data_IF_268693054327
#
_entry.id   IF_268693054327
#
_cell.length_a   1.000
_cell.length_b   1.000
_cell.length_c   1.000
_cell.angle_alpha   90.00
_cell.angle_beta   90.00
_cell.angle_gamma   90.00
#
_symmetry.space_group_name_H-M   'P 1'
#
loop_
_entity.id
_entity.type
_entity.pdbx_description
1 polymer ?
#
# COMPACT_ATOMS: atom_id res chain seq x y z
N UNK A 1 -7.57 -35.26 6.27
CA UNK A 1 -7.37 -34.01 7.38
C UNK A 1 -7.03 -33.21 6.13
N UNK A 2 -7.66 -32.11 5.85
CA UNK A 2 -7.67 -30.90 4.46
C UNK A 2 -7.02 -29.96 5.43
N UNK A 3 -5.64 -29.55 5.15
CA UNK A 3 -5.14 -28.72 5.54
C UNK A 3 -5.42 -27.40 4.37
N UNK A 4 -6.43 -27.44 3.49
CA UNK A 4 -6.47 -26.54 2.47
C UNK A 4 -7.32 -25.48 2.74
N UNK A 5 -6.81 -23.93 2.77
CA UNK A 5 -7.01 -22.91 2.04
C UNK A 5 -7.51 -21.68 3.26
N UNK A 6 -7.13 -21.92 4.61
CA UNK A 6 -7.17 -21.15 5.70
C UNK A 6 -6.64 -19.55 5.67
N UNK A 7 -5.99 -19.40 4.68
CA UNK A 7 -4.91 -17.98 4.84
C UNK A 7 -5.75 -17.07 3.66
N UNK A 8 -6.72 -17.37 2.56
CA UNK A 8 -7.29 -16.83 2.05
C UNK A 8 -8.80 -15.82 2.01
N UNK A 9 -8.88 -15.56 3.37
CA UNK A 9 -9.97 -15.11 3.34
C UNK A 9 -10.60 -13.46 3.78
N UNK A 10 -8.94 -13.04 3.06
CA UNK A 10 -9.58 -11.40 2.74
C UNK A 10 -8.96 -11.16 1.40
N UNK A 11 -9.94 -11.82 0.34
CA UNK A 11 -8.92 -11.58 -0.96
C UNK A 11 -9.14 -10.23 -1.45
N UNK A 12 -7.92 -9.50 -2.06
CA UNK A 12 -7.51 -8.65 -3.18
C UNK A 12 -8.85 -7.73 -3.78
N UNK A 13 -9.19 -7.10 -3.31
CA UNK A 13 -10.52 -6.96 -4.34
C UNK A 13 -10.23 -5.77 -5.39
N UNK A 14 -10.29 -6.41 -6.53
CA UNK A 14 -9.59 -5.70 -7.48
C UNK A 14 -10.61 -4.87 -8.13
N UNK A 15 -11.81 -4.52 -7.76
CA UNK A 15 -12.37 -3.66 -8.32
C UNK A 15 -12.35 -2.20 -7.33
N UNK A 16 -12.04 -2.06 -6.42
CA UNK A 16 -11.72 -1.15 -5.58
C UNK A 16 -10.89 0.03 -6.01
N UNK A 17 -11.50 1.37 -6.31
CA UNK A 17 -10.28 2.67 -7.09
C UNK A 17 -9.62 2.83 -6.12
N UNK A 18 -8.08 2.78 -6.58
CA UNK A 18 -6.81 3.16 -5.47
C UNK A 18 -6.59 4.66 -5.28
N UNK A 19 -7.76 4.85 -4.13
CA UNK A 19 -7.42 5.78 -3.14
C UNK A 19 -6.98 6.01 -2.42
N UNK A 20 -6.23 6.74 -1.30
CA UNK A 20 -5.40 7.10 -0.35
C UNK A 20 -6.39 6.24 0.46
N UNK A 21 -7.00 6.10 0.81
CA UNK A 21 -8.13 5.60 1.79
C UNK A 21 -8.34 4.07 1.48
N UNK A 22 -8.58 3.43 0.06
CA UNK A 22 -8.63 2.02 0.06
C UNK A 22 -6.89 1.43 -0.12
N UNK A 23 -5.97 2.25 -0.53
CA UNK A 23 -4.75 1.64 -0.45
C UNK A 23 -4.30 0.99 0.92
N UNK A 24 -4.40 2.15 1.74
CA UNK A 24 -3.94 1.76 3.07
C UNK A 24 -4.77 0.71 3.62
N UNK A 25 -5.49 0.63 3.73
CA UNK A 25 -6.27 -0.27 4.14
C UNK A 25 -6.17 -1.92 3.39
N UNK A 26 -6.16 -2.38 2.23
CA UNK A 26 -5.63 -3.26 1.45
C UNK A 26 -4.03 -3.27 1.98
N UNK A 27 -3.18 -2.10 2.55
CA UNK A 27 -2.03 -2.58 2.98
C UNK A 27 -2.07 -3.26 4.65
N UNK A 28 -2.95 -2.48 5.78
CA UNK A 28 -3.20 -2.73 6.92
C UNK A 28 -3.70 -4.40 6.76
N UNK A 29 -4.55 -4.88 6.24
CA UNK A 29 -4.94 -6.33 6.44
C UNK A 29 -3.76 -7.00 6.27
N UNK A 30 -2.45 -7.36 5.29
CA UNK A 30 -1.77 -8.40 5.57
C UNK A 30 -0.76 -8.12 6.92
N UNK A 31 -0.05 -6.74 7.28
CA UNK A 31 0.47 -6.39 7.87
C UNK A 31 -0.49 -6.92 9.56
N UNK A 32 -1.52 -6.73 9.96
CA UNK A 32 -1.97 -7.07 10.72
C UNK A 32 -2.06 -8.81 11.77
N UNK A 33 -1.84 -9.59 10.46
CA UNK A 33 -1.68 -11.05 10.41
C UNK A 33 -0.66 -11.89 10.67
N UNK A 34 0.15 -10.97 10.25
CA UNK A 34 1.69 -11.80 9.93
C UNK A 34 2.70 -11.82 10.82
N UNK A 35 3.24 -12.94 10.79
CA UNK A 35 3.77 -13.79 12.16
C UNK A 35 5.61 -13.77 11.33
N UNK A 36 6.48 -13.57 12.04
CA UNK A 36 7.62 -13.91 11.73
C UNK A 36 7.73 -15.59 11.18
N UNK A 37 8.79 -15.17 9.69
CA UNK A 37 8.95 -15.88 9.00
C UNK A 37 7.73 -15.87 7.88
N UNK A 38 6.90 -15.44 7.87
CA UNK A 38 5.67 -15.35 6.79
C UNK A 38 6.70 -14.31 5.72
N UNK A 39 6.19 -14.18 4.14
CA UNK A 39 6.42 -13.43 3.41
C UNK A 39 5.05 -12.49 2.51
N UNK A 40 5.08 -11.29 2.66
CA UNK A 40 4.68 -10.29 2.39
C UNK A 40 4.66 -9.97 0.76
N UNK A 41 4.01 -9.85 0.27
CA UNK A 41 4.18 -9.14 -1.43
C UNK A 41 3.35 -7.88 -1.67
N UNK A 42 3.94 -6.61 -1.59
CA UNK A 42 3.04 -5.71 -2.29
C UNK A 42 3.42 -5.24 -4.24
N UNK A 43 2.58 -4.95 -4.31
CA UNK A 43 3.02 -5.23 -6.15
C UNK A 43 2.55 -3.60 -6.19
N UNK A 44 2.68 -2.84 -7.24
CA UNK A 44 2.26 -1.29 -7.38
C UNK A 44 2.77 -1.10 -8.91
N UNK A 45 1.79 -0.61 -9.43
CA UNK A 45 2.35 -0.29 -10.97
C UNK A 45 1.43 1.09 -11.37
N UNK A 46 1.94 2.13 -11.31
CA UNK A 46 1.17 3.30 -11.64
C UNK A 46 2.36 4.41 -11.85
N UNK A 47 1.80 6.19 -11.66
CA UNK A 47 2.84 7.12 -11.75
C UNK A 47 3.45 7.43 -10.34
N UNK A 48 4.86 7.88 -10.03
CA UNK A 48 5.12 8.49 -8.83
C UNK A 48 4.86 9.91 -8.91
N UNK A 49 5.09 10.52 -7.80
CA UNK A 49 5.39 12.16 -8.21
C UNK A 49 6.18 12.58 -6.53
N UNK A 50 6.18 13.60 -5.82
CA UNK A 50 7.33 14.11 -5.24
C UNK A 50 6.41 15.15 -4.62
N UNK A 51 6.43 15.25 -3.37
CA UNK A 51 6.23 16.67 -2.28
C UNK A 51 7.08 17.12 -1.43
N UNK A 52 6.75 18.27 -1.11
CA UNK A 52 7.60 19.30 -0.50
C UNK A 52 8.30 18.47 0.97
N UNK A 53 9.48 18.24 0.97
CA UNK A 53 10.01 17.62 2.64
C UNK A 53 9.66 18.82 3.49
N UNK A 54 9.24 18.93 4.30
CA UNK A 54 9.26 19.96 5.47
C UNK A 54 10.26 19.33 6.47
N UNK A 55 10.67 18.41 6.89
CA UNK A 55 11.04 18.13 8.01
C UNK A 55 12.97 17.75 7.34
N UNK A 56 13.55 17.48 6.17
CA UNK A 56 14.90 18.12 5.75
C UNK A 56 15.23 17.11 5.74
N UNK A 57 15.12 15.65 6.06
CA UNK A 57 16.12 14.56 6.19
C UNK A 57 16.03 13.99 4.05
N UNK A 58 15.46 14.80 3.30
CA UNK A 58 16.01 13.99 1.98
C UNK A 58 16.58 16.08 1.32
N UNK A 59 17.54 15.32 0.44
CA UNK A 59 18.51 15.87 -0.13
C UNK A 59 18.09 17.38 -1.26
N UNK A 60 17.54 16.57 -1.83
CA UNK A 60 16.42 17.29 -2.45
C UNK A 60 15.54 18.40 -2.25
N UNK A 61 14.64 17.82 -1.49
CA UNK A 61 13.79 18.85 -0.44
C UNK A 61 12.66 18.13 -0.69
N UNK A 62 12.66 16.89 -1.12
CA UNK A 62 10.86 16.43 -1.46
C UNK A 62 11.02 14.89 -0.77
N UNK A 63 9.82 14.49 -0.70
CA UNK A 63 9.49 13.54 -0.17
C UNK A 63 9.11 12.84 -1.76
N UNK A 64 9.51 11.38 -1.43
CA UNK A 64 8.82 10.62 -2.70
C UNK A 64 7.17 9.63 -2.79
N UNK A 65 6.16 9.86 -3.36
CA UNK A 65 5.00 9.43 -2.88
C UNK A 65 4.42 8.60 -4.42
N UNK A 66 3.35 7.53 -3.63
CA UNK A 66 2.54 6.92 -5.22
C UNK A 66 1.54 8.13 -5.48
N UNK A 67 1.33 8.08 -7.15
CA UNK A 67 0.34 8.88 -7.71
C UNK A 67 -1.43 8.06 -7.33
N UNK A 68 -1.78 8.80 -6.55
CA UNK A 68 -3.46 7.95 -5.84
C UNK A 68 -4.61 8.82 -6.98
N UNK A 69 -5.72 7.98 -7.22
CA UNK A 69 -6.61 8.83 -8.22
C UNK A 69 -7.30 9.28 -7.64
N UNK A 70 -7.26 9.83 -6.00
CA UNK A 70 -8.03 11.01 -5.74
C UNK A 70 -7.10 12.25 -5.23
N UNK A 71 -5.74 12.45 -5.71
CA UNK A 71 -5.04 13.39 -5.25
C UNK A 71 -5.82 14.51 -6.45
N UNK A 72 -6.29 15.47 -5.65
CA UNK A 72 -6.59 16.25 -5.89
C UNK A 72 -5.77 17.48 -5.01
N UNK A 73 -4.63 18.14 -6.02
CA UNK A 73 -3.48 18.78 -5.79
C UNK A 73 -3.29 19.72 -4.44
N UNK A 74 -1.94 19.60 -3.94
CA UNK A 74 -1.42 20.40 -2.70
C UNK A 74 -1.94 21.44 -2.14
#
# INVERSE_FOLDING_TARGET
>A
MGLEWLFFRGGIRPTRTPTKHNILMELKWPTMGSRSGDSLVFYYTGHGSHVPDYNGDEIDKHDEAICRVDYSGS
#
